data_IF_380285268316
#
_entry.id   IF_380285268316
#
_cell.length_a   1.000
_cell.length_b   1.000
_cell.length_c   1.000
_cell.angle_alpha   90.00
_cell.angle_beta   90.00
_cell.angle_gamma   90.00
#
_symmetry.space_group_name_H-M   'P 1'
#
loop_
_entity.id
_entity.type
_entity.pdbx_description
1 polymer ?
#
# COMPACT_ATOMS: atom_id res chain seq x y z
N UNK A 1 -9.16 -18.47 14.35
CA UNK A 1 -9.78 -17.41 13.91
C UNK A 1 -9.60 -16.40 13.42
N UNK A 2 -9.61 -16.44 11.95
CA UNK A 2 -9.26 -14.90 11.37
C UNK A 2 -9.91 -14.02 11.78
N UNK A 3 -9.32 -12.87 12.31
CA UNK A 3 -10.23 -11.69 12.89
C UNK A 3 -11.24 -10.67 11.43
N UNK A 4 -12.71 -10.41 11.59
CA UNK A 4 -12.91 -9.74 10.47
C UNK A 4 -13.77 -8.39 11.02
N UNK A 5 -13.34 -8.28 11.78
CA UNK A 5 -13.53 -6.69 12.03
C UNK A 5 -12.78 -5.80 11.09
N UNK A 6 -13.71 -5.02 10.55
CA UNK A 6 -12.89 -3.84 9.77
C UNK A 6 -11.36 -3.03 10.19
N UNK A 7 -11.56 -2.95 11.46
CA UNK A 7 -10.94 -1.68 12.19
C UNK A 7 -9.23 -2.24 12.30
N UNK A 8 -9.55 -3.59 12.31
CA UNK A 8 -8.36 -4.73 11.94
C UNK A 8 -7.57 -4.95 10.98
N UNK A 9 -8.69 -4.71 9.84
CA UNK A 9 -7.53 -4.53 8.58
C UNK A 9 -7.24 -3.74 7.64
N UNK A 10 -5.88 -3.95 7.25
CA UNK A 10 -5.03 -2.87 6.52
C UNK A 10 -4.87 -3.78 5.17
N UNK A 11 -4.48 -3.21 4.21
CA UNK A 11 -3.75 -3.93 3.02
C UNK A 11 -2.59 -3.52 2.64
N UNK A 12 -1.50 -4.07 2.93
CA UNK A 12 -0.11 -4.13 2.36
C UNK A 12 -0.28 -4.04 0.67
N UNK A 13 0.66 -2.72 0.22
CA UNK A 13 0.90 -2.69 -1.43
C UNK A 13 2.46 -3.02 -1.30
N UNK A 14 2.36 -3.94 -1.95
CA UNK A 14 4.02 -4.73 -2.35
C UNK A 14 4.65 -3.85 -3.40
N UNK A 15 5.43 -2.98 -3.65
CA UNK A 15 5.79 -2.51 -5.00
C UNK A 15 7.33 -3.18 -5.72
N UNK A 16 6.87 -3.79 -6.33
CA UNK A 16 8.43 -3.97 -7.12
C UNK A 16 8.98 -3.52 -8.60
N UNK A 17 10.46 -3.52 -8.87
CA UNK A 17 10.75 -2.56 -9.77
C UNK A 17 9.59 -2.91 -10.97
N UNK A 18 9.48 -2.13 -11.98
CA UNK A 18 8.89 -2.56 -13.57
C UNK A 18 10.05 -2.39 -14.56
N UNK A 19 9.82 -2.40 -15.91
CA UNK A 19 10.40 -2.23 -17.00
C UNK A 19 10.83 -1.02 -17.51
N UNK A 20 9.98 -0.01 -16.89
CA UNK A 20 9.82 1.34 -17.50
C UNK A 20 10.72 1.88 -16.51
N UNK A 21 11.23 3.22 -17.11
CA UNK A 21 11.95 4.04 -16.69
C UNK A 21 11.05 5.22 -15.94
N UNK A 22 12.15 5.68 -14.73
CA UNK A 22 11.30 6.84 -13.75
C UNK A 22 11.94 7.74 -13.91
N UNK A 23 10.89 8.57 -13.82
CA UNK A 23 10.99 10.45 -14.38
C UNK A 23 10.74 11.01 -13.05
N UNK A 24 10.96 12.31 -13.02
CA UNK A 24 10.82 13.26 -12.29
C UNK A 24 9.52 13.56 -11.62
N UNK A 25 8.62 13.95 -13.31
CA UNK A 25 7.36 14.33 -13.30
C UNK A 25 6.62 13.30 -12.76
N UNK A 26 7.09 11.42 -12.94
CA UNK A 26 6.09 10.83 -12.60
C UNK A 26 6.61 10.65 -10.90
N UNK A 27 7.47 10.95 -10.56
CA UNK A 27 7.58 11.15 -9.20
C UNK A 27 6.72 12.09 -8.41
N UNK A 28 6.94 13.52 -9.19
CA UNK A 28 6.14 14.53 -8.88
C UNK A 28 4.48 13.81 -8.47
N UNK A 29 3.60 13.17 -9.62
CA UNK A 29 2.60 12.94 -9.48
C UNK A 29 2.36 11.48 -8.18
N UNK A 30 3.40 10.70 -8.42
CA UNK A 30 3.46 9.60 -7.08
C UNK A 30 3.43 10.72 -6.21
N UNK A 31 4.30 11.52 -5.57
CA UNK A 31 4.20 12.43 -4.49
C UNK A 31 2.69 12.83 -4.37
N UNK A 32 1.95 13.50 -4.94
CA UNK A 32 0.56 13.97 -4.71
C UNK A 32 -0.58 12.60 -4.52
N UNK A 33 -0.44 11.74 -5.24
CA UNK A 33 -1.25 10.68 -5.02
C UNK A 33 -0.86 10.76 -3.50
N UNK A 34 -0.01 9.89 -3.26
CA UNK A 34 0.31 9.28 -1.69
C UNK A 34 -0.37 11.12 -0.72
N UNK A 35 -0.07 12.09 -1.25
CA UNK A 35 -0.47 13.09 -0.35
C UNK A 35 -1.84 12.89 -0.17
N UNK A 36 -2.77 12.28 -1.52
CA UNK A 36 -4.44 12.86 -1.71
C UNK A 36 -4.63 11.37 -0.35
N UNK A 37 -4.03 10.61 -0.19
CA UNK A 37 -4.19 9.35 0.02
C UNK A 37 -4.05 9.74 1.70
N UNK A 38 -3.26 10.27 2.28
CA UNK A 38 -2.82 10.91 3.48
C UNK A 38 -4.16 11.69 3.70
N UNK A 39 -4.63 12.50 3.17
CA UNK A 39 -5.86 13.77 3.00
C UNK A 39 -7.19 12.73 3.49
N UNK A 40 -7.49 11.97 2.53
CA UNK A 40 -8.22 10.89 2.86
C UNK A 40 -8.54 9.79 4.16
N UNK A 41 -7.11 10.09 5.37
CA UNK A 41 -7.00 9.27 5.79
C UNK A 41 -6.75 7.48 5.67
N UNK A 42 -6.48 7.41 4.29
CA UNK A 42 -6.16 6.08 3.44
C UNK A 42 -4.57 5.26 3.44
N UNK A 43 -3.97 6.35 3.29
CA UNK A 43 -2.58 6.16 3.93
C UNK A 43 -1.77 5.94 5.07
N UNK A 44 -1.83 5.22 5.88
CA UNK A 44 -1.40 4.30 7.06
C UNK A 44 0.55 4.60 7.17
N UNK A 45 1.14 4.53 6.23
CA UNK A 45 2.67 4.46 6.00
C UNK A 45 3.30 3.74 4.75
N UNK A 46 4.60 4.71 4.36
CA UNK A 46 5.02 4.06 3.06
C UNK A 46 6.21 4.51 2.94
N UNK A 47 7.10 3.74 1.69
CA UNK A 47 8.19 3.98 1.61
C UNK A 47 9.03 3.24 0.82
N UNK A 48 9.83 3.32 0.24
CA UNK A 48 11.43 2.80 -0.70
C UNK A 48 12.09 1.49 0.60
N UNK A 49 12.27 0.39 0.12
CA UNK A 49 13.11 -0.16 1.04
C UNK A 49 14.29 0.44 0.69
N UNK A 50 15.47 -0.33 2.00
CA UNK A 50 16.46 0.79 1.64
C UNK A 50 18.02 -0.69 1.81
N UNK A 51 17.18 -1.90 1.69
CA UNK A 51 18.03 -3.22 1.09
C UNK A 51 17.47 -4.04 0.35
N UNK A 52 15.98 -4.24 -0.37
CA UNK A 52 15.89 -4.55 -1.43
C UNK A 52 15.19 -3.69 -2.53
N UNK A 53 15.02 -4.07 -3.79
CA UNK A 53 14.34 -3.57 -4.78
C UNK A 53 13.23 -2.95 -4.79
N UNK A 54 12.16 -1.97 -4.41
CA UNK A 54 10.86 -1.48 -4.35
C UNK A 54 10.78 -0.42 -3.36
N UNK A 55 9.54 -1.30 -2.70
CA UNK A 55 8.78 -0.05 -1.61
C UNK A 55 7.84 -1.22 -1.19
N UNK A 56 7.23 -0.11 -0.25
CA UNK A 56 5.78 -0.84 0.55
C UNK A 56 4.75 0.31 1.22
N UNK A 57 3.42 0.02 0.57
CA UNK A 57 2.36 1.42 1.51
C UNK A 57 1.67 0.30 2.23
N UNK A 58 1.23 0.71 3.20
CA UNK A 58 -0.22 -0.11 3.99
C UNK A 58 -1.13 1.11 3.90
N UNK A 59 -2.33 0.39 3.67
CA UNK A 59 -3.66 1.49 3.25
C UNK A 59 -4.39 0.82 4.28
N UNK A 60 -5.63 1.53 4.66
CA UNK A 60 -6.74 1.35 4.81
C UNK A 60 -7.76 1.46 3.57
N UNK A 61 -9.07 0.50 3.43
CA UNK A 61 -9.79 0.21 2.55
C UNK A 61 -10.82 -0.39 2.86
N UNK A 62 -11.82 -0.37 2.29
CA UNK A 62 -13.57 -0.89 2.44
C UNK A 62 -13.03 -2.38 1.93
N UNK A 63 -12.48 -2.74 0.97
CA UNK A 63 -12.04 -4.11 0.52
C UNK A 63 -10.85 -4.18 -0.13
N UNK A 64 -10.24 -5.48 -0.48
CA UNK A 64 -9.15 -5.95 -1.43
C UNK A 64 -9.68 -5.31 -2.51
N UNK A 65 -10.41 -5.39 -3.11
CA UNK A 65 -10.83 -4.63 -4.59
C UNK A 65 -10.30 -3.20 -4.61
N UNK A 66 -10.35 -2.32 -3.38
CA UNK A 66 -10.89 -1.12 -3.17
C UNK A 66 -8.86 -1.06 -3.10
N UNK A 67 -8.16 -1.60 -2.40
CA UNK A 67 -6.97 -1.53 -2.19
C UNK A 67 -6.35 -1.89 -2.90
N UNK A 68 -6.74 -2.77 -4.06
CA UNK A 68 -6.30 -3.02 -5.34
C UNK A 68 -6.30 -1.37 -6.87
N UNK A 69 -7.60 -0.92 -6.65
CA UNK A 69 -7.81 -0.01 -7.08
C UNK A 69 -6.95 1.23 -7.13
N UNK A 70 -6.88 1.61 -5.42
CA UNK A 70 -5.83 2.15 -4.86
C UNK A 70 -4.64 2.03 -5.60
N UNK A 71 -3.88 0.90 -5.57
CA UNK A 71 -2.67 0.46 -6.03
C UNK A 71 -2.17 0.71 -7.02
N UNK A 72 -3.52 0.23 -8.10
CA UNK A 72 -3.62 0.58 -9.72
C UNK A 72 -3.00 1.90 -10.22
N UNK A 73 -3.78 2.79 -9.00
CA UNK A 73 -4.03 4.52 -9.25
C UNK A 73 -2.63 4.83 -9.07
N UNK A 74 -1.79 4.54 -8.38
CA UNK A 74 -0.15 5.11 -7.88
C UNK A 74 0.38 5.56 -9.87
N UNK A 75 1.00 6.56 -9.75
CA UNK A 75 1.55 6.67 -11.16
C UNK A 75 2.72 5.73 -11.53
N UNK A 76 3.58 6.03 -10.38
CA UNK A 76 4.49 4.48 -11.03
C UNK A 76 3.84 3.34 -11.63
N UNK A 77 2.66 2.73 -10.62
CA UNK A 77 2.01 1.22 -11.03
C UNK A 77 1.28 1.20 -12.18
N UNK A 78 0.99 2.35 -12.52
CA UNK A 78 0.21 3.10 -14.00
C UNK A 78 0.61 2.83 -15.03
N UNK A 79 2.04 4.07 -14.92
CA UNK A 79 3.01 3.85 -16.00
C UNK A 79 3.90 3.16 -16.09
N UNK A 80 3.55 1.40 -15.53
CA UNK A 80 4.78 0.53 -15.54
C UNK A 80 5.91 0.81 -14.84
N UNK A 81 6.79 1.29 -14.34
CA UNK A 81 7.56 1.68 -13.68
C UNK A 81 7.76 0.80 -12.46
N UNK A 82 6.73 0.31 -11.73
CA UNK A 82 6.44 -0.48 -10.73
C UNK A 82 5.64 -1.30 -10.78
N UNK A 83 5.17 -2.72 -10.67
CA UNK A 83 3.93 -3.89 -10.49
C UNK A 83 3.84 -3.61 -8.96
N UNK A 84 2.71 -3.98 -8.73
CA UNK A 84 2.37 -3.88 -7.24
C UNK A 84 1.81 -6.03 -6.86
N UNK A 85 1.98 -6.04 -5.77
CA UNK A 85 1.34 -7.06 -5.09
C UNK A 85 -0.15 -6.36 -3.67
N UNK A 86 -1.06 -6.95 -3.66
CA UNK A 86 -1.58 -6.51 -2.78
C UNK A 86 -1.89 -7.77 -1.66
N UNK A 87 -1.99 -7.40 -0.62
CA UNK A 87 -2.50 -8.33 0.43
C UNK A 87 -3.10 -7.81 1.60
N UNK A 88 -4.28 -8.88 1.63
CA UNK A 88 -5.06 -8.03 2.83
C UNK A 88 -3.83 -8.66 4.45
N UNK A 89 -4.59 -7.69 5.16
CA UNK A 89 -3.05 -7.72 6.30
C UNK A 89 -4.09 -7.90 7.52
N UNK A 90 -3.87 -8.60 8.58
CA UNK A 90 -4.77 -8.55 10.14
C UNK A 90 -3.72 -8.02 10.80
N UNK A 91 -4.36 -7.01 11.46
CA UNK A 91 -3.08 -6.16 12.44
C UNK A 91 -3.43 -6.78 13.82
N UNK A 92 -1.96 -7.20 14.29
CA UNK A 92 -1.93 -7.46 15.47
C UNK A 92 -0.89 -6.74 16.66
N UNK A 93 -1.69 -5.53 17.69
CA UNK A 93 -1.64 -4.88 18.19
C UNK A 93 -1.63 -4.79 20.09
N UNK A 94 -1.32 -4.08 20.58
CA UNK A 94 -1.84 -4.36 22.00
C UNK A 94 -3.36 -3.88 21.98
N UNK A 95 -4.19 -3.43 21.23
CA UNK A 95 -5.54 -2.94 21.74
C UNK A 95 -6.19 -4.44 21.11
N UNK A 96 -5.10 -5.47 20.75
CA UNK A 96 -5.95 -6.58 19.99
C UNK A 96 -5.40 -8.04 20.93
N UNK A 97 -4.51 -7.27 21.94
CA UNK A 97 -3.72 -8.66 22.78
C UNK A 97 -3.05 -9.00 21.75
N UNK A 98 -2.18 -8.86 20.52
CA UNK A 98 -1.22 -9.25 19.59
C UNK A 98 -2.26 -10.52 18.87
N UNK A 99 -3.29 -10.23 18.89
CA UNK A 99 -4.26 -10.83 18.35
C UNK A 99 -3.87 -11.32 16.63
N UNK A 100 -3.05 -12.19 16.44
CA UNK A 100 -2.67 -12.59 14.79
C UNK A 100 -2.46 -14.03 14.84
N UNK A 101 -3.07 -14.82 14.01
CA UNK A 101 -2.29 -16.16 13.70
C UNK A 101 -2.41 -16.41 12.22
N UNK A 102 -1.27 -16.61 11.62
CA UNK A 102 -1.13 -16.54 9.92
C UNK A 102 -0.91 -18.13 9.80
#
# INVERSE_FOLDING_TARGET
>A
MKNTDPKWIRYVILLTKGAKPFTKELLKAHIRHLRDLGAKGQLTQCGPFTDYPGGMLIVKAESLEEAKRIAASDPFVSSGCETCEVRTWELSCEENNHLGAG
#
